data_IF_540607718697
#
_entry.id   IF_540607718697
#
_cell.length_a   1.000
_cell.length_b   1.000
_cell.length_c   1.000
_cell.angle_alpha   90.00
_cell.angle_beta   90.00
_cell.angle_gamma   90.00
#
_symmetry.space_group_name_H-M   'P 1'
#
loop_
_entity.id
_entity.type
_entity.pdbx_description
1 polymer ?
#
# COMPACT_ATOMS: atom_id res chain seq x y z
N UNK A 1 4.82 45.00 -15.19
CA UNK A 1 5.20 43.57 -15.96
C UNK A 1 4.65 42.26 -14.95
N UNK A 2 5.33 42.06 -14.52
CA UNK A 2 5.36 40.09 -13.94
C UNK A 2 4.29 40.33 -12.56
N UNK A 3 4.22 41.42 -11.82
CA UNK A 3 3.10 41.34 -11.45
C UNK A 3 1.11 41.05 -11.65
N UNK A 4 1.70 41.82 -12.85
CA UNK A 4 0.18 41.80 -13.85
C UNK A 4 -0.30 40.41 -14.15
N UNK A 5 0.98 39.83 -15.18
CA UNK A 5 1.33 38.83 -15.29
C UNK A 5 0.39 37.82 -14.47
N UNK A 6 0.82 38.08 -13.22
CA UNK A 6 0.36 36.49 -12.01
C UNK A 6 -0.70 37.27 -11.90
N UNK A 7 -1.19 38.34 -11.38
CA UNK A 7 -2.56 38.75 -11.15
C UNK A 7 -3.47 38.37 -12.13
N UNK A 8 -3.32 38.14 -13.48
CA UNK A 8 -4.05 37.76 -14.88
C UNK A 8 -4.20 36.62 -14.52
N UNK A 9 -2.82 35.86 -14.47
CA UNK A 9 -2.89 34.03 -14.54
C UNK A 9 -4.32 33.88 -13.60
N UNK A 10 -3.58 34.38 -12.38
CA UNK A 10 -4.63 33.67 -11.29
C UNK A 10 -6.31 33.85 -11.12
N UNK A 11 -6.73 34.99 -11.97
CA UNK A 11 -7.90 35.26 -12.63
C UNK A 11 -8.06 34.45 -13.71
N UNK A 12 -7.46 33.56 -14.17
CA UNK A 12 -7.83 33.06 -15.41
C UNK A 12 -8.12 31.62 -14.89
N UNK A 13 -9.94 31.44 -15.23
CA UNK A 13 -10.22 29.91 -15.63
C UNK A 13 -9.86 28.67 -15.58
N UNK A 14 -8.77 28.99 -17.11
CA UNK A 14 -9.07 28.27 -18.08
C UNK A 14 -7.24 27.95 -17.52
N UNK A 15 -6.17 28.74 -17.06
CA UNK A 15 -5.52 28.24 -16.45
C UNK A 15 -5.25 28.00 -15.40
N UNK A 16 -6.37 28.44 -13.84
CA UNK A 16 -6.34 27.36 -12.84
C UNK A 16 -6.77 26.44 -13.48
N UNK A 17 -7.96 25.43 -13.76
CA UNK A 17 -7.94 24.63 -14.33
C UNK A 17 -6.85 23.09 -14.74
N UNK A 18 -6.32 24.47 -15.74
CA UNK A 18 -5.34 23.21 -16.31
C UNK A 18 -3.76 23.19 -15.64
N UNK A 19 -3.67 24.16 -15.00
CA UNK A 19 -2.81 24.10 -14.24
C UNK A 19 -2.98 24.25 -12.50
N UNK A 20 -3.81 23.13 -11.85
CA UNK A 20 -4.00 23.09 -10.28
C UNK A 20 -2.41 22.91 -9.82
N UNK A 21 -2.36 23.39 -8.47
CA UNK A 21 -1.19 22.96 -7.91
C UNK A 21 -2.05 21.57 -7.38
N UNK A 22 -1.87 20.54 -7.73
CA UNK A 22 -2.00 19.37 -6.92
C UNK A 22 -0.90 18.92 -5.84
N UNK A 23 -0.08 19.39 -5.58
CA UNK A 23 1.16 19.27 -4.55
C UNK A 23 0.29 20.10 -3.07
N UNK A 24 -0.27 19.47 -1.94
CA UNK A 24 -0.55 19.41 -0.94
C UNK A 24 1.26 19.31 -0.18
N UNK A 25 0.91 21.07 0.84
CA UNK A 25 2.14 20.70 1.47
C UNK A 25 2.30 19.62 2.34
N UNK A 26 3.53 19.18 2.23
CA UNK A 26 4.36 17.95 2.84
C UNK A 26 4.26 17.95 3.81
N UNK A 27 3.73 17.36 4.68
CA UNK A 27 3.32 17.13 6.36
C UNK A 27 4.12 16.08 7.23
N UNK A 28 4.02 16.09 8.07
CA UNK A 28 5.33 15.02 8.97
C UNK A 28 4.09 13.50 8.41
N UNK A 29 5.37 12.50 8.66
CA UNK A 29 4.66 11.13 8.95
C UNK A 29 4.26 10.90 10.09
N UNK A 30 2.56 10.20 10.05
CA UNK A 30 2.36 9.74 11.41
C UNK A 30 2.95 8.08 11.62
N UNK A 31 3.75 8.43 12.49
CA UNK A 31 4.03 6.95 13.20
C UNK A 31 2.99 5.76 13.21
N UNK A 32 2.88 4.67 13.04
CA UNK A 32 2.02 3.99 13.71
C UNK A 32 2.90 3.29 15.30
N UNK A 33 2.42 3.15 15.98
CA UNK A 33 2.55 2.56 17.23
C UNK A 33 3.47 0.99 17.18
N UNK A 34 4.52 1.36 18.21
CA UNK A 34 5.71 -0.28 18.03
C UNK A 34 4.91 -1.04 19.17
N UNK A 35 4.72 -2.38 18.39
CA UNK A 35 3.71 -3.47 19.70
C UNK A 35 5.40 -3.76 20.77
N UNK A 36 4.57 -4.17 21.67
CA UNK A 36 5.44 -4.41 22.81
C UNK A 36 5.97 -5.61 22.65
N UNK A 37 4.65 -7.04 21.95
CA UNK A 37 5.60 -8.10 22.16
C UNK A 37 4.98 -8.72 20.53
N UNK A 38 5.91 -10.13 20.36
CA UNK A 38 6.42 -10.59 18.99
C UNK A 38 4.18 -11.31 18.96
N UNK A 39 4.17 -10.52 17.36
CA UNK A 39 2.81 -11.23 16.72
C UNK A 39 1.80 -10.56 17.69
N UNK A 40 1.87 -9.31 18.42
CA UNK A 40 1.01 -8.29 18.53
C UNK A 40 0.19 -7.53 17.90
N UNK A 41 1.32 -7.44 16.87
CA UNK A 41 0.92 -6.61 15.43
C UNK A 41 1.24 -7.25 14.34
N UNK A 42 0.67 -7.64 13.31
CA UNK A 42 1.08 -8.14 12.41
C UNK A 42 0.32 -7.41 10.87
N UNK A 43 1.54 -7.06 10.24
CA UNK A 43 1.28 -6.84 8.42
C UNK A 43 0.85 -7.83 7.69
N UNK A 44 -0.57 -7.17 6.37
CA UNK A 44 -0.61 -8.60 5.50
C UNK A 44 -0.73 -7.88 4.36
N UNK A 45 -0.39 -8.41 3.40
CA UNK A 45 -0.15 -7.90 2.10
C UNK A 45 0.09 -8.81 0.85
N UNK A 46 -0.56 -8.58 -0.33
CA UNK A 46 -0.53 -9.47 -1.47
C UNK A 46 0.38 -9.06 -2.75
N UNK A 47 1.22 -9.46 -3.35
CA UNK A 47 2.36 -9.41 -4.26
C UNK A 47 1.74 -10.52 -5.05
N UNK A 48 0.62 -9.82 -5.91
CA UNK A 48 0.15 -10.24 -7.04
C UNK A 48 1.09 -10.00 -8.55
N UNK A 49 0.70 -10.56 -9.90
CA UNK A 49 1.53 -9.99 -11.15
C UNK A 49 2.11 -11.19 -11.51
N UNK A 50 2.67 -12.18 -10.49
CA UNK A 50 3.77 -13.35 -10.78
C UNK A 50 3.79 -14.03 -11.95
N UNK A 51 4.63 -14.31 -12.21
CA UNK A 51 4.23 -15.80 -13.72
C UNK A 51 3.77 -16.75 -12.44
N UNK A 52 2.42 -17.58 -13.69
CA UNK A 52 1.79 -18.84 -12.89
C UNK A 52 2.70 -20.03 -13.04
N UNK A 53 3.16 -20.40 -11.40
CA UNK A 53 3.17 -21.46 -11.27
C UNK A 53 2.94 -22.67 -11.56
N UNK A 54 3.94 -23.99 -11.75
CA UNK A 54 2.82 -25.42 -12.43
C UNK A 54 2.05 -25.37 -11.27
N UNK A 55 1.81 -25.33 -10.13
CA UNK A 55 0.83 -25.66 -8.63
C UNK A 55 -0.57 -24.41 -9.18
N UNK A 56 -0.10 -23.21 -10.44
CA UNK A 56 -1.22 -22.25 -10.67
C UNK A 56 -1.16 -21.05 -9.68
N UNK A 57 -0.28 -21.28 -8.77
CA UNK A 57 -0.38 -20.17 -7.99
C UNK A 57 0.37 -18.91 -8.81
N UNK A 58 0.06 -17.40 -8.63
CA UNK A 58 0.04 -16.19 -9.16
C UNK A 58 0.29 -14.58 -8.09
N UNK A 59 0.78 -15.18 -6.94
CA UNK A 59 0.58 -14.21 -5.84
C UNK A 59 1.40 -14.84 -4.47
N UNK A 60 1.77 -14.14 -4.20
CA UNK A 60 2.58 -14.36 -2.76
C UNK A 60 1.90 -13.30 -1.50
N UNK A 61 1.11 -14.26 -0.46
CA UNK A 61 0.56 -13.61 0.46
C UNK A 61 2.14 -13.65 1.49
N UNK A 62 2.31 -12.16 1.64
CA UNK A 62 3.07 -12.20 2.69
C UNK A 62 2.55 -11.33 3.92
N UNK A 63 2.73 -12.12 4.98
CA UNK A 63 2.56 -11.98 6.72
C UNK A 63 3.74 -11.33 7.53
N UNK A 64 3.93 -10.43 7.61
CA UNK A 64 4.91 -9.44 8.78
C UNK A 64 4.74 -9.51 10.01
N UNK A 65 5.79 -10.12 11.12
CA UNK A 65 5.33 -9.27 12.73
C UNK A 65 5.99 -8.40 12.48
N UNK A 66 5.23 -7.20 12.93
CA UNK A 66 5.93 -5.64 12.76
C UNK A 66 6.68 -4.99 13.69
N UNK A 67 6.70 -6.02 14.98
CA UNK A 67 8.21 -5.81 16.06
C UNK A 67 8.79 -5.88 15.51
N UNK A 68 9.27 -8.14 15.29
CA UNK A 68 10.73 -8.50 15.07
C UNK A 68 11.11 -8.41 13.08
N UNK A 69 9.97 -8.20 12.36
CA UNK A 69 9.94 -8.05 11.20
C UNK A 69 10.48 -9.62 10.52
N UNK A 70 9.99 -10.47 11.26
CA UNK A 70 9.50 -11.81 10.62
C UNK A 70 9.20 -11.82 9.65
N UNK A 71 8.85 -12.40 8.28
CA UNK A 71 8.31 -12.47 7.17
C UNK A 71 7.79 -13.98 6.84
N UNK A 72 6.66 -14.42 6.79
CA UNK A 72 6.27 -15.12 6.04
C UNK A 72 6.05 -15.38 4.67
N UNK A 73 6.50 -16.01 3.80
CA UNK A 73 5.89 -15.91 2.59
C UNK A 73 4.72 -17.42 1.96
N UNK A 74 3.78 -17.01 1.12
CA UNK A 74 3.04 -17.91 1.47
C UNK A 74 2.11 -17.74 -0.01
N UNK A 75 2.62 -19.05 -0.87
CA UNK A 75 2.10 -19.13 -2.80
C UNK A 75 0.74 -19.01 -2.31
N UNK A 76 -0.44 -18.53 -3.35
CA UNK A 76 -1.61 -18.37 -3.34
C UNK A 76 -1.47 -18.47 -4.60
N UNK A 77 -3.01 -18.63 -4.98
CA UNK A 77 -3.40 -18.15 -6.24
C UNK A 77 -4.55 -17.07 -5.99
N UNK A 78 -4.95 -16.33 -6.99
CA UNK A 78 -5.62 -15.04 -7.58
C UNK A 78 -6.80 -15.34 -7.24
N UNK A 79 -7.60 -15.06 -6.56
CA UNK A 79 -9.31 -14.96 -6.11
C UNK A 79 -9.66 -16.19 -5.28
N UNK A 80 -8.38 -16.80 -4.44
CA UNK A 80 -8.54 -17.62 -2.93
C UNK A 80 -9.68 -16.68 -2.50
N UNK A 81 -10.63 -17.75 -1.79
CA UNK A 81 -11.58 -17.46 -0.72
C UNK A 81 -11.24 -17.16 0.40
N UNK A 82 -11.58 -16.71 1.28
CA UNK A 82 -11.17 -15.55 2.57
C UNK A 82 -10.87 -17.38 3.47
N UNK A 83 -12.10 -18.15 3.45
CA UNK A 83 -12.12 -19.40 4.22
C UNK A 83 -10.88 -19.98 4.03
N UNK A 84 -10.78 -20.31 3.10
CA UNK A 84 -9.54 -20.87 2.62
C UNK A 84 -8.02 -20.40 3.12
N UNK A 85 -7.82 -18.85 3.24
CA UNK A 85 -6.51 -17.97 3.64
C UNK A 85 -6.76 -17.94 4.81
N UNK A 86 -7.52 -18.72 5.64
CA UNK A 86 -8.02 -18.28 7.18
C UNK A 86 -7.66 -19.72 7.38
N UNK A 87 -7.65 -20.65 7.04
CA UNK A 87 -7.39 -22.13 6.89
C UNK A 87 -5.35 -22.21 6.81
N UNK A 88 -5.43 -21.72 5.95
CA UNK A 88 -3.98 -21.58 5.71
C UNK A 88 -2.99 -20.75 6.17
N UNK A 89 -3.52 -19.91 6.98
CA UNK A 89 -3.25 -18.90 8.45
C UNK A 89 -2.67 -19.88 9.67
N UNK A 90 -3.93 -20.29 9.92
CA UNK A 90 -3.54 -21.31 11.48
C UNK A 90 -2.65 -22.30 10.91
N UNK A 91 -2.25 -22.55 9.96
CA UNK A 91 -1.61 -23.93 9.89
C UNK A 91 -0.31 -23.63 9.51
N UNK A 92 0.13 -22.57 9.12
CA UNK A 92 1.79 -21.92 8.68
C UNK A 92 2.30 -20.41 9.45
N UNK A 93 1.29 -19.88 10.39
CA UNK A 93 1.86 -19.49 10.76
C UNK A 93 1.09 -19.26 12.60
#
# INVERSE_FOLDING_TARGET
>A
MKRQISEFVYACLVCQKSKIEHQKPSGLLQPLFVPEWKWDSIAMDFVGGLPRTAKGNEAIWVIIDRLTKSAHFIAIKTGMLVPKLAEIYIEQI
#
